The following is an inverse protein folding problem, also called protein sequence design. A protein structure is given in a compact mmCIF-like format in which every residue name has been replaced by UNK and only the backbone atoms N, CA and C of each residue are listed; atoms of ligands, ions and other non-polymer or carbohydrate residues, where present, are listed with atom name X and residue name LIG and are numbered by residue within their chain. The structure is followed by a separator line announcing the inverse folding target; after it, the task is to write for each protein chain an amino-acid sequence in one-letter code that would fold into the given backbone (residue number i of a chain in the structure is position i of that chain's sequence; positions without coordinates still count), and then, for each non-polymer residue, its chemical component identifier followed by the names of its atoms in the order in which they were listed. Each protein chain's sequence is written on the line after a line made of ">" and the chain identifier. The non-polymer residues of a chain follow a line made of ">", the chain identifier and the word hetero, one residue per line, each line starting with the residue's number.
data_IF_697791909742
#
_entry.id   IF_697791909742
#
_cell.length_a   1.000
_cell.length_b   1.000
_cell.length_c   1.000
_cell.angle_alpha   90.00
_cell.angle_beta   90.00
_cell.angle_gamma   90.00
#
_symmetry.space_group_name_H-M   'P 1'
#
loop_
_entity.id
_entity.type
_entity.pdbx_description
1 polymer ?
#
# COMPACT_ATOMS: atom_id res chain seq x y z
N UNK A 1 -23.60 14.49 5.10
CA UNK A 1 -22.22 15.03 4.96
C UNK A 1 -22.71 14.45 3.28
N UNK A 2 -21.57 15.12 2.44
CA UNK A 2 -21.20 14.60 0.63
C UNK A 2 -20.17 13.32 0.52
N UNK A 3 -20.52 12.65 -0.37
CA UNK A 3 -19.92 11.15 -0.62
C UNK A 3 -19.76 11.23 -2.00
N UNK A 4 -18.66 10.21 -2.11
CA UNK A 4 -18.14 9.81 -3.33
C UNK A 4 -19.23 9.09 -3.86
N UNK A 5 -19.40 8.97 -5.02
CA UNK A 5 -19.73 7.00 -5.97
C UNK A 5 -19.59 6.69 -7.26
N UNK A 6 -18.85 5.86 -7.37
CA UNK A 6 -18.61 5.47 -8.76
C UNK A 6 -19.35 4.00 -8.69
N UNK A 7 -19.86 3.64 -9.88
CA UNK A 7 -20.59 2.88 -10.49
C UNK A 7 -19.76 1.88 -10.13
N UNK A 8 -19.78 -0.02 -10.00
CA UNK A 8 -19.34 -1.23 -10.37
C UNK A 8 -19.11 -1.04 -12.03
N UNK A 9 -18.09 -1.47 -12.35
CA UNK A 9 -17.58 -1.36 -13.92
C UNK A 9 -17.64 -2.49 -14.68
N UNK A 10 -18.29 -2.37 -15.52
CA UNK A 10 -18.69 -3.42 -16.56
C UNK A 10 -17.92 -3.54 -17.13
N UNK A 11 -17.69 -5.17 -17.64
CA UNK A 11 -17.00 -6.22 -18.65
C UNK A 11 -16.50 -5.14 -19.36
N UNK A 12 -16.69 -4.71 -20.27
CA UNK A 12 -16.20 -3.59 -21.13
C UNK A 12 -16.07 -2.34 -20.97
N UNK A 13 -16.37 -1.51 -19.95
CA UNK A 13 -15.84 -0.40 -19.34
C UNK A 13 -14.27 -0.41 -19.61
N UNK A 14 -13.71 1.12 -19.38
CA UNK A 14 -12.64 1.34 -19.22
C UNK A 14 -11.92 1.60 -18.27
N UNK A 15 -10.80 1.28 -17.78
CA UNK A 15 -10.62 1.39 -16.49
C UNK A 15 -9.16 2.03 -15.80
N UNK A 16 -9.88 3.39 -15.16
CA UNK A 16 -9.40 4.65 -15.53
C UNK A 16 -8.61 4.86 -14.70
N UNK A 17 -8.10 3.97 -13.18
CA UNK A 17 -7.76 3.94 -12.34
C UNK A 17 -6.90 2.50 -12.06
N UNK A 18 -6.98 2.15 -10.76
CA UNK A 18 -6.52 0.83 -11.06
C UNK A 18 -7.74 0.50 -9.92
N UNK A 19 -7.77 -0.94 -9.88
CA UNK A 19 -8.66 -2.19 -9.06
C UNK A 19 -8.88 -1.63 -7.84
N UNK A 20 -9.98 -1.45 -7.38
CA UNK A 20 -10.80 -0.40 -6.52
C UNK A 20 -11.77 -1.79 -5.98
N UNK A 21 -11.82 -2.04 -4.88
CA UNK A 21 -12.81 -3.32 -4.99
C UNK A 21 -14.16 -2.79 -4.13
N UNK A 22 -14.03 -1.99 -3.53
CA UNK A 22 -15.14 -1.37 -2.39
C UNK A 22 -14.57 -1.79 -0.81
N UNK A 23 -13.67 -2.83 -0.54
CA UNK A 23 -13.54 -3.08 1.07
C UNK A 23 -12.74 -2.29 1.42
N UNK A 24 -13.39 -1.26 2.48
CA UNK A 24 -11.96 -0.51 3.47
C UNK A 24 -11.33 -1.65 3.89
N UNK A 25 -9.73 -1.26 3.77
CA UNK A 25 -9.41 -1.85 4.86
C UNK A 25 -9.01 -0.93 6.11
N UNK A 26 -9.50 0.25 6.08
CA UNK A 26 -9.23 1.31 7.65
C UNK A 26 -9.40 2.35 7.37
N UNK A 27 -8.81 3.52 8.71
CA UNK A 27 -9.39 4.89 8.60
C UNK A 27 -8.02 5.30 8.71
N UNK A 28 -7.62 6.38 7.92
CA UNK A 28 -6.57 7.27 7.82
C UNK A 28 -6.85 8.79 8.25
N UNK A 29 -6.35 9.52 8.46
CA UNK A 29 -6.04 10.50 8.97
C UNK A 29 -5.42 11.89 7.79
N UNK A 30 -6.16 13.19 7.57
CA UNK A 30 -5.67 13.99 6.72
C UNK A 30 -4.70 15.06 7.97
N UNK A 31 -3.34 14.84 7.32
CA UNK A 31 -2.69 15.25 8.71
C UNK A 31 -2.17 16.79 7.91
N UNK A 32 -2.54 16.91 6.78
CA UNK A 32 -2.15 18.16 5.90
C UNK A 32 -2.21 18.56 4.84
N UNK A 33 -3.21 19.50 4.58
CA UNK A 33 -3.69 20.07 2.92
C UNK A 33 -2.86 21.48 2.41
N UNK A 34 -2.12 21.52 1.47
CA UNK A 34 -1.55 22.38 0.90
C UNK A 34 -1.58 22.61 -0.34
N UNK A 35 -2.06 24.00 -0.37
CA UNK A 35 -2.64 24.47 -2.18
C UNK A 35 -1.46 24.82 -2.67
N UNK A 36 -0.87 24.78 -3.78
CA UNK A 36 0.48 24.75 -5.02
C UNK A 36 -0.24 25.58 -6.07
N UNK A 37 -0.30 26.68 -5.89
CA UNK A 37 -0.42 27.71 -7.12
C UNK A 37 -2.53 26.55 -8.13
N UNK A 38 -1.39 25.36 -8.96
CA UNK A 38 -2.68 24.40 -9.58
C UNK A 38 -3.24 23.09 -8.93
N UNK A 39 -2.45 22.64 -7.86
CA UNK A 39 -2.90 21.59 -7.39
C UNK A 39 -2.46 21.77 -6.01
N UNK A 40 -3.67 20.45 -5.12
CA UNK A 40 -3.51 20.22 -3.52
C UNK A 40 -2.90 19.07 -3.36
N UNK A 41 -1.36 19.41 -2.61
CA UNK A 41 -0.98 18.48 -1.69
C UNK A 41 -1.60 18.24 -0.43
N UNK A 42 -1.54 16.54 -0.37
CA UNK A 42 -2.82 16.28 0.84
C UNK A 42 -1.69 15.01 1.28
N UNK A 43 -1.54 15.55 2.69
CA UNK A 43 -0.84 14.16 3.84
C UNK A 43 -1.83 13.58 4.31
N UNK A 44 -1.65 12.30 4.38
CA UNK A 44 -2.92 10.99 4.92
C UNK A 44 -1.64 10.39 5.95
N UNK A 45 -1.71 10.84 7.10
CA UNK A 45 -1.39 9.30 8.08
C UNK A 45 -2.51 7.80 7.62
N UNK A 46 -1.59 6.56 7.13
CA UNK A 46 -2.20 5.71 7.25
C UNK A 46 -1.47 4.46 8.16
N UNK A 47 -2.58 3.69 9.17
CA UNK A 47 -2.35 2.44 9.49
C UNK A 47 -1.36 1.59 9.36
N UNK A 48 -0.30 0.80 10.30
CA UNK A 48 0.92 0.41 9.73
C UNK A 48 0.38 -1.32 8.83
N UNK A 49 -0.68 -1.44 9.67
CA UNK A 49 -1.35 -2.63 8.49
C UNK A 49 -1.58 -2.51 7.25
N UNK A 50 -2.17 -1.18 7.11
CA UNK A 50 -2.21 -0.86 5.35
C UNK A 50 -1.14 0.09 4.85
N UNK A 51 -0.21 0.26 5.44
CA UNK A 51 0.74 0.74 4.83
C UNK A 51 1.87 0.28 4.24
N UNK A 52 1.97 -1.14 4.98
CA UNK A 52 3.04 -2.14 3.98
C UNK A 52 2.71 -2.66 2.62
N UNK A 53 1.52 -1.89 2.17
CA UNK A 53 1.10 -2.42 0.96
C UNK A 53 1.45 -0.99 0.03
N UNK A 54 1.77 0.15 0.41
CA UNK A 54 1.70 1.29 0.05
C UNK A 54 3.26 1.48 -0.38
N UNK A 55 2.96 1.66 -1.80
CA UNK A 55 4.52 2.34 -2.21
C UNK A 55 4.66 3.55 -3.27
N UNK A 56 6.01 4.16 -2.95
CA UNK A 56 5.94 5.85 -3.75
C UNK A 56 5.81 4.93 -5.38
N UNK A 57 4.42 6.11 -6.10
CA UNK A 57 4.25 5.91 -7.48
C UNK A 57 3.19 4.62 -7.56
N UNK A 58 2.95 4.16 -6.54
CA UNK A 58 1.85 2.83 -6.68
C UNK A 58 0.57 3.85 -6.24
N UNK A 59 -0.30 3.05 -6.10
CA UNK A 59 -2.01 3.47 -6.12
C UNK A 59 -2.35 3.09 -4.38
N UNK A 60 -3.38 3.91 -4.31
CA UNK A 60 -4.24 3.63 -3.07
C UNK A 60 -5.43 4.49 -3.66
N UNK A 61 -6.70 3.62 -2.75
CA UNK A 61 -7.80 4.70 -2.78
C UNK A 61 -8.17 5.20 -1.36
N UNK A 62 -8.86 6.59 -2.48
CA UNK A 62 -8.98 7.20 -0.64
C UNK A 62 -10.75 7.71 -0.91
N UNK A 63 -11.26 7.63 0.11
CA UNK A 63 -12.63 7.86 0.09
C UNK A 63 -13.16 7.25 -1.61
N UNK A 64 -13.02 5.92 -2.03
CA UNK A 64 -13.80 5.48 -3.27
C UNK A 64 -12.61 6.01 -4.64
N UNK A 65 -11.57 7.02 -4.31
CA UNK A 65 -10.93 7.68 -5.11
C UNK A 65 -9.61 7.02 -5.19
N UNK A 66 -9.65 6.89 -6.88
CA UNK A 66 -7.67 5.85 -7.36
C UNK A 66 -7.01 7.08 -7.30
N UNK A 67 -6.06 7.48 -6.56
CA UNK A 67 -4.62 8.08 -6.42
C UNK A 67 -3.29 7.51 -6.81
N UNK A 68 -2.55 7.98 -7.05
CA UNK A 68 -1.08 7.75 -6.97
C UNK A 68 -0.48 8.58 -6.02
N UNK A 69 0.35 7.65 -5.20
CA UNK A 69 1.54 8.18 -4.09
C UNK A 69 2.73 8.89 -4.46
N UNK A 70 2.55 9.99 -3.76
CA UNK A 70 3.81 10.29 -4.48
C UNK A 70 5.19 10.17 -3.38
N UNK A 71 5.07 10.25 -2.29
CA UNK A 71 5.47 10.07 -1.45
C UNK A 71 5.42 9.34 -0.05
N UNK A 72 6.57 8.33 0.75
CA UNK A 72 5.87 7.51 1.70
C UNK A 72 7.12 8.54 2.80
N UNK A 73 6.79 9.00 4.04
CA UNK A 73 7.48 9.24 4.83
C UNK A 73 7.11 8.67 6.34
N UNK A 74 7.40 7.90 6.87
CA UNK A 74 6.87 6.95 8.21
C UNK A 74 5.65 6.38 7.79
N UNK A 75 4.54 6.89 8.91
CA UNK A 75 3.45 6.86 9.01
C UNK A 75 2.46 7.31 7.93
N UNK A 76 3.32 8.06 7.10
CA UNK A 76 2.80 9.40 6.03
C UNK A 76 2.82 9.03 5.05
N UNK A 77 1.96 9.36 3.89
CA UNK A 77 1.67 9.22 2.53
C UNK A 77 1.60 10.99 2.53
N UNK A 78 1.83 10.97 0.77
CA UNK A 78 1.37 12.54 -0.02
C UNK A 78 0.89 12.20 -1.14
N UNK A 79 0.09 12.70 -1.70
CA UNK A 79 -0.79 12.91 -3.17
C UNK A 79 -0.40 14.31 -3.38
N UNK A 80 -0.73 13.97 -4.95
CA UNK A 80 -1.23 15.12 -5.14
C UNK A 80 -2.12 15.64 -6.21
N UNK A 81 -3.33 15.83 -5.78
CA UNK A 81 -4.31 16.48 -6.09
C UNK A 81 -4.69 17.52 -7.22
N UNK A 82 -5.27 17.17 -8.53
CA UNK A 82 -5.36 18.18 -9.66
C UNK A 82 -6.45 18.59 -9.37
N UNK A 83 -6.60 19.87 -10.26
CA UNK A 83 -8.08 20.25 -9.81
C UNK A 83 -9.34 19.84 -10.51
N UNK A 84 -9.34 18.97 -11.61
CA UNK A 84 -10.58 18.20 -12.03
C UNK A 84 -10.71 16.78 -11.03
N UNK A 85 -9.43 16.48 -9.60
CA UNK A 85 -10.18 15.33 -8.97
C UNK A 85 -10.81 16.44 -7.83
N UNK A 86 -10.14 17.59 -7.58
CA UNK A 86 -10.62 18.28 -6.17
C UNK A 86 -12.49 18.16 -6.84
N UNK A 87 -12.71 18.74 -7.73
CA UNK A 87 -13.78 19.42 -8.36
C UNK A 87 -14.67 18.43 -8.66
N UNK A 88 -14.08 17.33 -8.65
CA UNK A 88 -15.37 16.02 -9.08
C UNK A 88 -15.35 15.05 -7.56
N UNK A 89 -14.76 15.85 -6.83
CA UNK A 89 -14.98 14.58 -5.40
C UNK A 89 -15.21 15.21 -4.31
N UNK A 90 -14.99 14.66 -2.98
CA UNK A 90 -15.11 15.68 -1.28
C UNK A 90 -13.86 15.78 -0.90
N UNK A 91 -12.60 15.57 -1.72
CA UNK A 91 -11.79 15.68 -1.29
C UNK A 91 -11.21 17.78 -1.21
N UNK A 92 -12.04 18.12 -1.89
CA UNK A 92 -12.29 19.77 -2.00
C UNK A 92 -12.32 20.11 -0.65
N UNK A 93 -13.17 19.14 0.26
CA UNK A 93 -13.71 19.88 1.08
C UNK A 93 -13.03 19.45 2.71
N UNK A 94 -12.76 18.12 2.59
CA UNK A 94 -11.36 17.62 3.36
C UNK A 94 -10.13 18.97 4.29
N UNK A 95 -9.76 18.73 5.21
CA UNK A 95 -8.75 19.58 6.42
C UNK A 95 -8.07 18.37 6.98
N UNK A 96 -7.49 19.03 7.75
CA UNK A 96 -6.39 18.20 8.74
C UNK A 96 -7.70 17.70 9.62
N UNK A 97 -6.89 16.97 10.36
CA UNK A 97 -7.78 16.06 11.08
C UNK A 97 -9.04 15.49 10.87
N UNK A 98 -9.46 15.73 9.28
CA UNK A 98 -10.38 14.69 9.05
C UNK A 98 -10.25 13.10 8.99
N UNK A 99 -11.22 11.96 9.11
CA UNK A 99 -11.24 10.66 8.92
C UNK A 99 -11.54 10.54 7.21
N UNK A 100 -10.70 10.00 6.68
CA UNK A 100 -10.80 8.90 5.10
C UNK A 100 -10.83 7.33 5.40
N UNK A 101 -11.42 7.28 4.23
CA UNK A 101 -11.59 5.42 4.40
C UNK A 101 -10.59 5.26 2.98
N UNK A 102 -9.18 4.16 3.44
CA UNK A 102 -8.16 3.46 2.77
C UNK A 102 -8.70 2.04 2.55
N UNK A 103 -8.28 2.07 1.25
CA UNK A 103 -8.09 0.97 0.95
C UNK A 103 -6.81 0.93 0.00
N UNK A 104 -5.87 -0.22 0.09
CA UNK A 104 -4.58 -0.27 -0.55
C UNK A 104 -5.20 -1.22 -1.87
N UNK A 105 -4.22 -0.98 -2.76
CA UNK A 105 -3.77 -2.13 -4.07
C UNK A 105 -3.94 -3.16 -3.34
N UNK A 106 -4.98 -3.95 -4.65
CA UNK A 106 -5.00 -5.42 -3.92
C UNK A 106 -3.90 -6.29 -4.37
N UNK A 107 -3.42 -5.95 -5.19
CA UNK A 107 -1.83 -6.26 -6.06
C UNK A 107 -0.86 -6.33 -5.08
N UNK A 108 -0.79 -5.55 -4.09
CA UNK A 108 0.39 -5.71 -2.69
C UNK A 108 -0.22 -6.74 -1.96
N UNK A 109 -0.93 -6.80 -1.83
CA UNK A 109 -1.73 -8.70 -0.80
C UNK A 109 -1.83 -9.63 -1.78
N UNK A 110 -2.03 -9.42 -2.94
CA UNK A 110 -1.46 -10.86 -3.58
C UNK A 110 0.04 -10.94 -3.54
N UNK A 111 0.58 -10.06 -3.86
CA UNK A 111 2.14 -10.19 -3.49
C UNK A 111 2.46 -10.70 -2.18
N UNK A 112 1.98 -10.04 -1.15
CA UNK A 112 2.41 -10.45 0.06
C UNK A 112 1.73 -11.81 0.45
N UNK A 113 0.84 -12.56 -0.36
CA UNK A 113 0.49 -14.03 -0.09
C UNK A 113 1.53 -14.39 -0.79
N UNK A 114 1.63 -14.65 -2.11
CA UNK A 114 2.67 -15.28 -3.06
C UNK A 114 3.87 -15.54 -1.99
N UNK A 115 4.53 -14.55 -1.88
CA UNK A 115 5.73 -14.38 -1.17
C UNK A 115 5.67 -15.50 0.11
N UNK A 116 4.57 -14.70 1.06
CA UNK A 116 4.35 -15.98 2.27
C UNK A 116 4.46 -17.42 1.74
N UNK A 117 3.79 -17.78 0.98
CA UNK A 117 3.58 -19.45 0.64
C UNK A 117 5.18 -19.98 0.12
N UNK A 118 6.21 -18.82 -0.53
CA UNK A 118 7.25 -19.21 -0.59
C UNK A 118 8.32 -18.89 0.53
N UNK A 119 7.96 -18.46 1.75
CA UNK A 119 8.46 -18.19 3.27
C UNK A 119 8.34 -19.92 3.61
N UNK A 120 8.15 -20.93 2.91
CA UNK A 120 8.53 -22.60 4.09
C UNK A 120 9.43 -21.86 4.73
N UNK A 121 9.50 -21.61 5.83
CA UNK A 121 11.21 -21.99 6.84
C UNK A 121 11.43 -23.18 6.30
N UNK A 122 12.88 -23.33 5.53
CA UNK A 122 13.66 -24.53 5.63
C UNK A 122 13.05 -24.89 7.08
N UNK A 123 12.52 -26.32 8.11
CA UNK A 123 12.21 -26.83 8.96
C UNK A 123 13.92 -27.08 9.06
N UNK A 124 14.68 -26.56 10.28
CA UNK A 124 16.45 -26.76 10.86
C UNK A 124 16.75 -26.42 9.10
N UNK A 125 17.17 -25.23 9.09
CA UNK A 125 19.12 -25.17 9.12
C UNK A 125 19.97 -25.02 10.21
N UNK A 126 19.94 -26.25 10.59
CA UNK A 126 20.37 -26.73 11.99
C UNK A 126 21.91 -27.27 11.23
N UNK A 127 22.85 -27.54 12.30
CA UNK A 127 24.23 -27.76 11.66
C UNK A 127 24.70 -29.29 10.59
N UNK A 128 22.88 -30.02 10.85
CA UNK A 128 23.01 -31.41 10.90
C UNK A 128 22.61 -30.97 8.88
N UNK A 129 21.75 -30.75 8.63
CA UNK A 129 21.42 -29.71 7.66
C UNK A 129 22.46 -29.34 6.43
N UNK A 130 23.40 -28.73 7.14
CA UNK A 130 24.74 -27.87 6.35
C UNK A 130 25.88 -29.02 6.15
N UNK A 131 25.77 -30.20 7.16
CA UNK A 131 26.43 -31.68 6.79
C UNK A 131 26.06 -32.21 5.90
N UNK A 132 25.20 -32.61 6.02
CA UNK A 132 24.11 -33.52 5.10
C UNK A 132 24.22 -32.68 3.73
N UNK A 133 24.03 -31.74 3.20
CA UNK A 133 24.46 -31.23 2.13
C UNK A 133 25.80 -30.92 1.95
N UNK A 134 27.01 -31.39 2.82
CA UNK A 134 28.43 -31.04 2.37
C UNK A 134 29.06 -29.73 2.20
N UNK A 135 28.16 -28.65 3.12
CA UNK A 135 28.91 -27.52 3.04
C UNK A 135 29.57 -27.37 4.03
N UNK A 136 29.60 -28.09 5.75
CA UNK A 136 30.29 -28.25 6.81
C UNK A 136 31.31 -29.67 5.94
N UNK A 137 32.46 -29.34 6.02
CA UNK A 137 33.39 -30.80 5.97
C UNK A 137 33.51 -30.55 7.55
N UNK A 138 33.62 -31.69 8.63
CA UNK A 138 33.95 -32.18 9.25
C UNK A 138 34.88 -31.91 9.76
N UNK A 139 35.94 -31.07 10.77
CA UNK A 139 36.66 -31.44 11.03
C UNK A 139 37.86 -32.40 11.40
N UNK A 140 38.54 -32.87 9.88
CA UNK A 140 39.47 -34.12 10.01
C UNK A 140 40.28 -33.04 10.87
N UNK A 141 40.27 -33.13 12.43
CA UNK A 141 41.22 -32.81 13.10
C UNK A 141 42.09 -33.80 14.03
N UNK A 142 43.32 -34.03 13.16
CA UNK A 142 44.57 -34.47 13.98
C UNK A 142 44.49 -35.68 15.00
N UNK A 143 44.51 -36.78 14.41
CA UNK A 143 45.26 -38.14 15.56
C UNK A 143 46.67 -38.75 14.33
N UNK A 144 47.95 -38.53 14.72
CA UNK A 144 48.58 -38.17 15.23
C UNK A 144 49.78 -37.66 14.66
#
# INVERSE_FOLDING_TARGET
>A
DPVNLERALRLNDRLGGHFVTGHIDGIGVVTEKRRERDFVNLRVRVPENILKYVVPKGSIAIDGISLTVNECRGSEILLTLIPYTLEKTTLMDKKAGDSINLEADILGKYVERLLGHRSGKPEGLDLSFLKEHGILKGDEGLHD
#
